data_IF_828237451013
#
_entry.id   IF_828237451013
#
_cell.length_a   1.000
_cell.length_b   1.000
_cell.length_c   1.000
_cell.angle_alpha   90.00
_cell.angle_beta   90.00
_cell.angle_gamma   90.00
#
_symmetry.space_group_name_H-M   'P 1'
#
loop_
_entity.id
_entity.type
_entity.pdbx_description
1 polymer ?
#
# COMPACT_ATOMS: atom_id res chain seq x y z
N UNK A 1 13.05 2.19 -7.32
CA UNK A 1 11.63 2.65 -8.06
C UNK A 1 12.33 4.65 -8.54
N UNK A 2 12.02 4.68 -10.13
CA UNK A 2 12.55 6.07 -10.72
C UNK A 2 11.69 7.11 -10.68
N UNK A 3 11.98 8.47 -10.80
CA UNK A 3 10.99 9.79 -10.08
C UNK A 3 9.76 10.14 -11.54
N UNK A 4 10.09 9.59 -13.02
CA UNK A 4 8.98 8.92 -13.19
C UNK A 4 7.77 8.28 -12.95
N UNK A 5 8.37 7.19 -12.25
CA UNK A 5 7.32 6.31 -11.27
C UNK A 5 6.44 7.00 -9.78
N UNK A 6 7.09 7.40 -9.58
CA UNK A 6 6.87 8.38 -8.27
C UNK A 6 5.60 9.36 -8.80
N UNK A 7 6.02 9.74 -9.84
CA UNK A 7 4.42 11.06 -9.96
C UNK A 7 3.66 10.10 -10.84
N UNK A 8 3.01 8.64 -10.77
CA UNK A 8 2.49 7.72 -11.80
C UNK A 8 1.11 7.92 -10.75
N UNK A 9 -0.37 7.88 -11.59
CA UNK A 9 -1.44 7.86 -10.48
C UNK A 9 -1.43 6.36 -10.26
N UNK A 10 -2.41 6.51 -8.61
CA UNK A 10 -2.51 5.36 -8.04
C UNK A 10 -3.45 5.37 -7.23
N UNK A 11 -4.40 4.23 -7.57
CA UNK A 11 -5.61 4.21 -7.09
C UNK A 11 -5.54 2.61 -5.95
N UNK A 12 -5.99 3.21 -5.01
CA UNK A 12 -5.61 1.72 -3.64
C UNK A 12 -7.49 2.11 -3.33
N UNK A 13 -7.90 0.71 -2.96
CA UNK A 13 -9.09 0.30 -2.62
C UNK A 13 -8.83 0.40 -1.18
N UNK A 14 -9.77 0.18 -0.38
CA UNK A 14 -10.22 0.24 1.06
C UNK A 14 -9.68 -1.42 1.68
N UNK A 15 -9.12 -2.36 0.57
CA UNK A 15 -9.23 -3.71 1.23
C UNK A 15 -7.75 -4.06 0.39
N UNK A 16 -6.93 -3.04 0.33
CA UNK A 16 -5.37 -3.55 -0.44
C UNK A 16 -3.98 -2.79 0.84
N UNK A 17 -3.32 -4.44 1.06
CA UNK A 17 -2.55 -3.78 1.42
C UNK A 17 -1.11 -2.98 1.03
N UNK A 18 -0.46 -1.84 1.57
CA UNK A 18 0.73 -1.60 1.09
C UNK A 18 2.01 -2.14 1.83
N UNK A 19 3.04 -2.32 1.05
CA UNK A 19 4.29 -2.67 1.47
C UNK A 19 5.17 -2.00 1.11
N UNK A 20 6.27 -1.49 2.17
CA UNK A 20 7.99 -1.13 1.09
C UNK A 20 8.81 -2.07 2.38
N UNK A 21 9.78 -2.86 1.79
CA UNK A 21 10.21 -3.80 2.20
C UNK A 21 11.78 -3.18 2.63
N UNK A 22 12.48 -2.03 2.17
CA UNK A 22 13.56 -1.59 2.59
C UNK A 22 13.01 -0.77 3.88
N UNK A 23 11.46 -0.38 4.20
CA UNK A 23 11.45 0.35 5.64
C UNK A 23 10.97 -0.64 6.46
N UNK A 24 10.86 -1.91 6.13
CA UNK A 24 10.21 -2.99 6.82
C UNK A 24 8.24 -2.54 7.48
N UNK A 25 7.82 -1.52 6.46
CA UNK A 25 6.55 -1.00 6.44
C UNK A 25 5.32 -1.73 5.81
N UNK A 26 4.40 -2.01 6.80
CA UNK A 26 3.25 -2.58 5.90
C UNK A 26 2.22 -2.15 6.32
N UNK A 27 1.53 -1.72 5.96
CA UNK A 27 -0.05 -1.00 6.14
C UNK A 27 -1.01 -1.86 6.28
N UNK A 28 -2.15 -2.74 6.71
CA UNK A 28 -2.93 -3.75 6.54
C UNK A 28 -4.16 -2.75 5.74
N UNK A 29 -4.84 -3.57 5.49
CA UNK A 29 -6.79 -3.19 4.61
C UNK A 29 -7.10 -2.36 5.45
N UNK A 30 -7.36 -0.94 5.09
CA UNK A 30 -8.42 -0.18 5.66
C UNK A 30 -7.43 0.93 6.20
N UNK A 31 -6.35 0.64 6.71
CA UNK A 31 -5.34 1.78 6.92
C UNK A 31 -5.52 2.92 6.56
N UNK A 32 -5.85 3.01 5.02
CA UNK A 32 -5.73 4.80 4.18
C UNK A 32 -6.94 4.73 4.01
N UNK A 33 -7.71 3.67 3.89
CA UNK A 33 -8.62 3.82 3.04
C UNK A 33 -9.04 3.80 1.86
N UNK A 34 -9.77 4.35 0.70
CA UNK A 34 -9.88 4.10 -0.77
C UNK A 34 -9.11 5.52 -1.27
N UNK A 35 -8.37 5.60 -2.11
CA UNK A 35 -7.90 6.36 -1.97
C UNK A 35 -7.39 6.80 -3.81
N UNK A 36 -7.63 7.95 -4.05
CA UNK A 36 -7.12 8.18 -5.62
C UNK A 36 -5.82 9.22 -5.40
N UNK A 37 -4.71 9.10 -5.81
CA UNK A 37 -3.64 9.70 -5.64
C UNK A 37 -2.56 9.52 -6.37
N UNK A 38 -0.78 10.15 -6.21
CA UNK A 38 0.29 9.69 -6.78
C UNK A 38 0.49 8.38 -5.74
N UNK A 39 1.83 7.70 -6.38
CA UNK A 39 2.79 7.13 -5.80
C UNK A 39 3.17 7.87 -4.62
N UNK A 40 3.62 9.40 -4.91
CA UNK A 40 4.83 10.10 -3.85
C UNK A 40 3.60 10.60 -2.95
N UNK A 41 1.88 10.92 -3.17
CA UNK A 41 1.02 11.38 -2.42
C UNK A 41 0.76 10.16 -1.80
N UNK A 42 0.72 8.92 -1.63
CA UNK A 42 0.69 7.91 -0.75
C UNK A 42 1.80 7.61 0.37
N UNK A 43 2.88 7.80 -0.58
CA UNK A 43 3.87 7.79 0.57
C UNK A 43 3.69 8.45 1.57
N UNK A 44 3.79 10.08 0.93
CA UNK A 44 3.39 11.02 1.98
C UNK A 44 2.13 10.98 2.79
N UNK A 45 1.49 10.84 2.32
CA UNK A 45 0.21 10.18 3.36
C UNK A 45 0.10 9.71 4.32
N UNK A 46 1.42 8.62 4.13
CA UNK A 46 1.72 7.16 4.94
C UNK A 46 2.25 7.77 6.19
N UNK A 47 3.01 8.53 5.70
CA UNK A 47 4.30 9.43 6.52
C UNK A 47 3.32 10.40 7.24
N UNK A 48 2.71 11.38 7.02
CA UNK A 48 1.53 12.19 8.19
C UNK A 48 0.63 11.36 9.06
N UNK A 49 0.58 10.25 8.40
CA UNK A 49 -0.26 8.96 9.47
C UNK A 49 0.46 8.92 10.31
N UNK A 50 1.44 8.51 10.08
CA UNK A 50 2.40 7.22 11.17
C UNK A 50 3.12 8.78 11.98
N UNK A 51 3.55 9.90 11.52
CA UNK A 51 3.39 10.89 12.32
C UNK A 51 2.40 11.76 13.25
N UNK A 52 1.44 11.73 13.21
CA UNK A 52 -0.10 11.92 13.81
C UNK A 52 0.57 10.97 14.66
N UNK A 53 0.22 10.02 14.06
CA UNK A 53 0.02 8.88 15.48
C UNK A 53 1.22 8.77 16.30
N UNK A 54 2.48 9.08 16.21
CA UNK A 54 3.33 8.86 16.93
C UNK A 54 3.45 10.42 17.56
N UNK A 55 3.83 11.43 16.99
CA UNK A 55 3.48 12.85 17.46
C UNK A 55 2.47 12.86 18.88
N UNK A 56 1.94 12.16 19.11
CA UNK A 56 0.51 12.10 20.38
C UNK A 56 1.16 11.50 21.44
N UNK A 57 1.76 10.14 21.11
CA UNK A 57 2.57 9.47 21.78
C UNK A 57 3.69 9.80 22.78
N UNK A 58 5.03 10.92 21.75
CA UNK A 58 5.65 11.89 22.16
C UNK A 58 5.41 12.47 23.77
N UNK A 59 4.57 12.03 24.45
CA UNK A 59 4.55 12.67 25.88
C UNK A 59 5.98 12.45 26.60
N UNK A 60 6.20 13.24 27.57
CA UNK A 60 7.68 13.41 28.07
C UNK A 60 8.18 12.26 29.38
N UNK A 61 7.39 11.42 29.08
CA UNK A 61 7.46 10.11 30.02
C UNK A 61 7.99 8.64 28.84
N UNK A 62 8.32 9.46 27.68
CA UNK A 62 9.14 7.88 26.69
C UNK A 62 10.58 7.90 27.06
N UNK A 63 10.52 6.55 27.11
CA UNK A 63 12.34 5.97 26.81
C UNK A 63 12.76 6.33 25.50
N UNK A 64 13.94 7.14 25.69
CA UNK A 64 15.06 7.87 24.94
C UNK A 64 15.14 6.72 23.64
N UNK A 65 15.38 5.55 23.99
CA UNK A 65 15.48 4.25 22.94
C UNK A 65 14.27 4.45 21.90
N UNK A 66 12.88 4.34 22.43
CA UNK A 66 11.92 4.23 21.31
C UNK A 66 11.97 6.14 20.57
N UNK A 67 12.01 7.13 21.12
CA UNK A 67 12.35 8.52 20.00
C UNK A 67 13.37 7.90 19.41
N UNK A 68 14.75 7.91 20.12
CA UNK A 68 16.01 7.36 18.94
C UNK A 68 15.31 6.22 17.60
N UNK A 69 14.54 5.49 17.82
CA UNK A 69 13.85 4.36 16.61
C UNK A 69 12.94 5.21 15.70
N UNK A 70 12.20 6.24 16.41
CA UNK A 70 11.65 6.68 15.57
C UNK A 70 12.27 8.44 14.49
N UNK A 71 13.09 8.48 15.66
CA UNK A 71 14.28 9.89 14.42
C UNK A 71 14.88 8.51 13.18
N UNK A 72 15.31 7.65 13.39
CA UNK A 72 15.99 6.76 12.32
C UNK A 72 14.78 6.51 11.35
N UNK A 73 13.48 6.11 11.99
CA UNK A 73 12.92 5.23 11.23
C UNK A 73 12.09 6.86 9.79
N UNK A 74 11.75 8.10 10.67
CA UNK A 74 11.23 9.23 9.92
C UNK A 74 12.64 9.56 9.43
N UNK A 75 13.95 9.30 9.24
CA UNK A 75 15.22 9.82 8.66
C UNK A 75 14.77 8.95 7.32
N UNK A 76 15.20 7.60 7.29
CA UNK A 76 14.54 6.34 6.55
C UNK A 76 13.48 6.76 5.25
N UNK A 77 12.43 7.16 6.10
CA UNK A 77 10.78 7.66 5.37
C UNK A 77 11.24 8.93 4.23
N UNK A 78 11.93 9.97 5.25
CA UNK A 78 12.68 11.32 4.06
C UNK A 78 13.32 10.98 2.96
N UNK A 79 14.58 10.11 2.96
CA UNK A 79 14.84 9.87 1.72
C UNK A 79 14.46 8.89 0.53
N UNK A 80 13.18 7.73 1.16
CA UNK A 80 12.20 7.70 -0.17
C UNK A 80 11.55 8.92 -0.80
N UNK A 81 11.23 9.95 0.03
CA UNK A 81 10.67 10.83 -1.04
C UNK A 81 11.44 11.42 -1.77
N UNK A 82 12.89 11.75 -1.28
CA UNK A 82 13.99 12.37 -1.88
C UNK A 82 14.74 11.57 -3.09
N UNK A 83 13.99 10.24 -3.37
CA UNK A 83 14.34 9.44 -3.94
C UNK A 83 15.79 9.51 -3.98
N UNK A 84 16.05 9.53 -3.17
CA UNK A 84 18.01 9.07 -2.62
C UNK A 84 18.49 7.39 -2.76
N UNK A 85 17.58 6.54 -2.74
CA UNK A 85 18.10 5.24 -2.61
C UNK A 85 16.98 4.63 -4.01
N UNK A 86 17.19 4.05 -4.26
CA UNK A 86 15.94 2.85 -5.05
C UNK A 86 14.86 2.19 -3.97
N UNK A 87 13.55 2.19 -4.13
CA UNK A 87 12.89 1.43 -2.93
C UNK A 87 11.79 0.38 -3.93
N UNK A 88 10.96 0.13 -3.36
CA UNK A 88 10.29 -0.86 -4.09
C UNK A 88 8.38 -0.46 -3.15
N UNK A 89 7.74 -0.29 -3.52
CA UNK A 89 5.89 -0.40 -3.41
C UNK A 89 5.08 -1.44 -4.18
N UNK A 90 5.16 -2.02 -2.80
CA UNK A 90 3.76 -3.53 -3.24
C UNK A 90 2.12 -2.87 -3.12
N UNK A 91 1.84 -3.17 -3.61
CA UNK A 91 0.49 -3.08 -3.44
C UNK A 91 -0.33 -4.09 -3.47
N UNK A 92 -1.09 -5.13 -2.60
CA UNK A 92 -1.53 -6.51 -2.58
C UNK A 92 -3.09 -6.49 -2.47
N UNK A 93 -3.66 -6.70 -3.13
CA UNK A 93 -5.09 -6.14 -3.44
C UNK A 93 -5.98 -7.63 -3.54
N UNK A 94 -6.41 -8.65 -2.87
CA UNK A 94 -7.13 -9.79 -3.04
C UNK A 94 -8.44 -9.75 -4.01
N UNK A 95 -9.02 -8.36 -3.84
CA UNK A 95 -10.32 -7.78 -4.58
C UNK A 95 -9.64 -7.11 -6.11
N UNK A 96 -8.35 -6.82 -6.57
CA UNK A 96 -8.07 -6.17 -7.71
C UNK A 96 -8.47 -5.43 -7.74
N UNK A 97 -9.09 -4.60 -6.99
CA UNK A 97 -9.91 -3.45 -6.78
C UNK A 97 -8.77 -2.13 -6.77
N UNK A 98 -7.46 -2.05 -6.80
CA UNK A 98 -6.29 -1.24 -7.04
C UNK A 98 -5.91 -0.60 -8.04
N UNK A 99 -5.12 0.09 -8.77
CA UNK A 99 -4.44 0.61 -9.92
C UNK A 99 -3.84 1.54 -9.81
N UNK A 100 -2.31 0.89 -10.70
CA UNK A 100 -0.82 2.06 -10.80
C UNK A 100 -0.67 2.11 -12.20
N UNK A 101 -0.94 3.13 -12.47
CA UNK A 101 -0.84 3.57 -13.84
C UNK A 101 0.75 2.96 -14.35
N UNK A 102 0.86 3.01 -15.56
CA UNK A 102 1.79 2.42 -16.15
C UNK A 102 2.40 4.21 -16.39
N UNK A 103 4.21 4.44 -16.63
CA UNK A 103 4.55 5.70 -17.16
C UNK A 103 4.50 5.69 -18.67
N UNK A 104 3.95 4.64 -19.01
CA UNK A 104 4.37 3.71 -20.97
C UNK A 104 3.04 4.09 -21.16
N UNK A 105 2.75 4.02 -22.67
CA UNK A 105 1.24 4.00 -23.30
C UNK A 105 0.81 2.44 -23.09
N UNK A 106 2.09 1.43 -22.92
CA UNK A 106 1.31 0.11 -22.42
C UNK A 106 1.65 -0.47 -21.24
N UNK A 107 1.31 -1.46 -20.46
CA UNK A 107 1.74 -1.81 -19.23
C UNK A 107 2.87 -3.20 -19.42
N UNK A 108 2.48 -3.27 -20.22
CA UNK A 108 3.74 -4.55 -20.88
C UNK A 108 5.08 -3.80 -20.93
N UNK A 109 5.13 -2.51 -21.27
CA UNK A 109 6.75 -1.64 -21.63
C UNK A 109 7.06 -0.83 -20.68
N UNK A 110 6.53 -1.14 -19.58
CA UNK A 110 6.73 -0.64 -18.11
C UNK A 110 7.46 -1.42 -17.52
N UNK A 111 9.11 -1.48 -17.24
CA UNK A 111 9.79 -2.04 -16.51
C UNK A 111 9.81 -1.79 -15.36
N UNK A 112 9.37 -0.88 -14.78
CA UNK A 112 9.47 -0.57 -13.36
C UNK A 112 7.68 -0.51 -12.56
N UNK A 113 6.78 -1.16 -13.11
CA UNK A 113 5.87 -1.79 -12.85
C UNK A 113 5.61 -3.02 -13.07
N UNK A 114 5.67 -4.12 -11.96
CA UNK A 114 5.03 -5.75 -12.24
C UNK A 114 4.23 -5.96 -11.43
N UNK A 115 3.26 -6.53 -12.72
CA UNK A 115 1.67 -6.85 -12.04
C UNK A 115 1.07 -8.26 -12.04
N UNK A 116 1.20 -8.64 -11.02
CA UNK A 116 0.38 -10.45 -10.52
C UNK A 116 -0.49 -10.46 -10.10
N UNK A 117 -0.97 -11.76 -10.91
CA UNK A 117 -2.61 -11.78 -10.36
C UNK A 117 -2.34 -13.10 -9.59
N UNK A 118 -3.02 -13.13 -9.03
CA UNK A 118 -3.22 -14.79 -7.62
C UNK A 118 -4.41 -15.30 -7.49
N UNK A 119 -4.74 -16.53 -7.00
CA UNK A 119 -5.47 -17.20 -6.38
C UNK A 119 -5.61 -16.60 -5.37
N UNK A 120 -6.97 -16.14 -4.11
CA UNK A 120 -6.57 -15.73 -2.89
C UNK A 120 -7.19 -16.58 -2.16
N UNK A 121 -6.30 -16.86 -0.96
CA UNK A 121 -6.36 -18.10 -0.36
C UNK A 121 -7.69 -18.14 0.59
N UNK A 122 -7.85 -18.96 0.97
CA UNK A 122 -9.21 -19.51 2.05
C UNK A 122 -9.00 -18.24 2.90
N UNK A 123 -8.30 -18.26 3.54
CA UNK A 123 -8.28 -16.89 4.85
C UNK A 123 -8.49 -15.75 4.29
N UNK A 124 -8.20 -15.36 2.88
CA UNK A 124 -7.93 -14.10 2.26
C UNK A 124 -9.81 -14.08 1.96
N UNK A 125 -10.25 -15.39 1.44
CA UNK A 125 -11.89 -15.73 1.00
C UNK A 125 -12.67 -15.23 2.08
N UNK A 126 -12.63 -15.82 3.39
CA UNK A 126 -13.52 -16.10 5.18
C UNK A 126 -13.32 -14.38 5.36
N UNK A 127 -11.85 -13.27 4.91
CA UNK A 127 -11.55 -12.00 5.85
C UNK A 127 -12.79 -11.19 4.92
N UNK A 128 -12.73 -11.62 3.28
CA UNK A 128 -14.11 -11.10 2.53
C UNK A 128 -15.61 -11.27 2.51
N UNK A 129 -15.69 -12.26 3.16
CA UNK A 129 -16.93 -12.98 3.51
C UNK A 129 -17.48 -13.87 2.35
N UNK A 130 -16.36 -14.35 1.35
CA UNK A 130 -16.66 -15.24 0.00
C UNK A 130 -17.21 -16.58 0.36
N UNK A 131 -16.45 -17.16 1.52
CA UNK A 131 -17.01 -18.76 1.52
C UNK A 131 -18.14 -19.11 1.98
N UNK A 132 -18.80 -18.16 2.09
CA UNK A 132 -20.44 -18.16 2.76
C UNK A 132 -20.99 -17.71 1.72
N UNK A 133 -20.82 -17.50 0.51
CA UNK A 133 -21.49 -16.59 -0.50
C UNK A 133 -22.46 -18.00 -1.46
N UNK A 134 -23.95 -17.74 -1.01
CA UNK A 134 -24.50 -18.22 -2.16
C UNK A 134 -24.95 -18.04 -2.99
N UNK A 135 -24.06 -18.88 -4.56
CA UNK A 135 -24.11 -18.17 -5.68
C UNK A 135 -25.75 -19.44 -6.77
N UNK A 136 -25.79 -19.90 -5.67
CA UNK A 136 -27.39 -20.93 -6.57
C UNK A 136 -28.19 -19.96 -7.48
N UNK A 137 -28.18 -18.97 -6.92
CA UNK A 137 -29.43 -17.59 -7.67
C UNK A 137 -29.07 -17.64 -9.00
N UNK A 138 -27.50 -16.98 -9.55
CA UNK A 138 -26.56 -17.14 -10.59
C UNK A 138 -26.53 -18.14 -11.07
N UNK A 139 -25.71 -19.27 -10.43
CA UNK A 139 -25.80 -20.38 -10.98
C UNK A 139 -27.24 -21.11 -12.04
N UNK A 140 -28.34 -20.62 -11.26
CA UNK A 140 -29.84 -21.12 -12.02
C UNK A 140 -30.12 -19.89 -13.04
N UNK A 141 -29.33 -18.77 -12.93
CA UNK A 141 -29.57 -17.90 -14.33
C UNK A 141 -28.75 -17.70 -15.52
N UNK A 142 -27.46 -18.56 -15.84
CA UNK A 142 -27.13 -19.11 -16.73
C UNK A 142 -26.82 -20.55 -17.30
N UNK A 143 -27.62 -21.53 -16.47
CA UNK A 143 -27.64 -22.71 -17.01
C UNK A 143 -29.14 -22.68 -17.97
#
# INVERSE_FOLDING_TARGET
MAASQFLTRLLLSDTACVKVPELELELASGTLGGLVTTVEGLVTKTIENLERVHGFMFGDSLDEERKKKWQEFNHKLKKLLDLEEPWTLILDDALASSFVAPVTDAIEEDKQLHVEEYERTWEQNEELGLNDMDTSSADNAYN
#
